data_IF_126363444925
#
_entry.id   IF_126363444925
#
_cell.length_a   1.000
_cell.length_b   1.000
_cell.length_c   1.000
_cell.angle_alpha   90.00
_cell.angle_beta   90.00
_cell.angle_gamma   90.00
#
_symmetry.space_group_name_H-M   'P 1'
#
loop_
_entity.id
_entity.type
_entity.pdbx_description
1 polymer ?
#
# COMPACT_ATOMS: atom_id res chain seq x y z
N UNK A 1 2.22 19.19 -37.52
CA UNK A 1 0.82 19.37 -36.71
C UNK A 1 0.64 18.44 -36.50
N UNK A 2 0.20 17.34 -37.25
CA UNK A 2 -0.57 15.87 -37.15
C UNK A 2 0.07 14.76 -36.13
N UNK A 3 1.71 15.04 -36.02
CA UNK A 3 2.07 13.94 -35.00
C UNK A 3 1.62 14.11 -33.56
N UNK A 4 1.94 15.73 -32.93
CA UNK A 4 1.96 15.95 -31.68
C UNK A 4 0.72 15.47 -30.84
N UNK A 5 -0.66 15.72 -31.64
CA UNK A 5 -1.96 15.07 -31.13
C UNK A 5 -1.93 13.84 -31.06
N UNK A 6 -1.33 13.05 -31.65
CA UNK A 6 -1.35 11.55 -31.28
C UNK A 6 -0.26 10.98 -30.19
N UNK A 7 0.80 12.13 -29.88
CA UNK A 7 1.56 11.78 -28.95
C UNK A 7 0.91 12.11 -27.85
N UNK A 8 0.28 13.20 -27.36
CA UNK A 8 -0.37 13.31 -26.16
C UNK A 8 -1.22 12.76 -25.84
N UNK A 9 -2.18 11.81 -26.44
CA UNK A 9 -3.42 11.22 -26.25
C UNK A 9 -2.92 9.60 -26.29
N UNK A 10 -2.15 9.25 -26.73
CA UNK A 10 -1.09 8.42 -25.95
C UNK A 10 -0.71 8.21 -24.44
N UNK A 11 0.22 9.40 -24.20
CA UNK A 11 0.34 9.35 -22.78
C UNK A 11 -1.25 9.91 -21.66
N UNK A 12 -1.81 10.31 -22.22
CA UNK A 12 -3.23 10.90 -21.59
C UNK A 12 -3.80 9.18 -21.46
N UNK A 13 -3.65 8.08 -22.47
CA UNK A 13 -4.26 6.76 -21.96
C UNK A 13 -2.89 6.33 -21.56
N UNK A 14 -2.49 6.17 -21.63
CA UNK A 14 -0.85 5.70 -20.65
C UNK A 14 -1.50 6.13 -18.61
N UNK A 15 -1.77 7.46 -18.70
CA UNK A 15 -1.87 7.88 -17.02
C UNK A 15 -3.44 7.15 -17.42
N UNK A 16 -4.58 6.95 -18.35
CA UNK A 16 -5.60 6.61 -17.72
C UNK A 16 -5.45 5.21 -17.28
N UNK A 17 -4.85 4.21 -17.95
CA UNK A 17 -4.96 2.97 -17.95
C UNK A 17 -3.75 2.56 -16.46
N UNK A 18 -2.96 3.52 -15.61
CA UNK A 18 -2.77 3.23 -14.91
C UNK A 18 -3.53 3.71 -13.56
N UNK A 19 -4.36 4.24 -13.59
CA UNK A 19 -5.59 4.56 -12.94
C UNK A 19 -6.53 3.69 -12.69
N UNK A 20 -7.02 2.44 -13.96
CA UNK A 20 -7.61 2.06 -13.88
C UNK A 20 -6.67 0.52 -12.95
N UNK A 21 -6.09 0.25 -13.08
CA UNK A 21 -5.14 -0.49 -12.62
C UNK A 21 -5.38 -0.69 -10.92
N UNK A 22 -5.47 0.19 -10.27
CA UNK A 22 -6.15 0.34 -9.04
C UNK A 22 -6.66 -0.89 -8.27
N UNK A 23 -8.02 -0.97 -9.31
CA UNK A 23 -8.95 -2.26 -8.99
C UNK A 23 -8.35 -3.29 -8.69
N UNK A 24 -7.12 -3.27 -8.92
CA UNK A 24 -6.03 -4.97 -9.51
C UNK A 24 -5.25 -4.77 -8.43
N UNK A 25 -4.67 -3.74 -8.61
CA UNK A 25 -3.29 -3.76 -7.59
C UNK A 25 -3.64 -2.88 -6.27
N UNK A 26 -4.63 -1.86 -5.92
CA UNK A 26 -4.81 -1.94 -4.55
C UNK A 26 -6.16 -2.71 -3.67
N UNK A 27 -5.95 -4.18 -3.39
CA UNK A 27 -6.46 -5.02 -2.52
C UNK A 27 -6.72 -4.35 -1.29
N UNK A 28 -7.89 -3.55 -1.47
CA UNK A 28 -8.08 -3.75 -0.04
C UNK A 28 -8.61 -4.69 0.72
N UNK A 29 -8.15 -5.19 1.91
CA UNK A 29 -8.36 -6.27 3.16
C UNK A 29 -9.11 -5.94 4.32
N UNK A 30 -10.58 -6.59 5.00
CA UNK A 30 -11.27 -6.43 5.71
C UNK A 30 -10.92 -6.88 7.24
N UNK A 31 -10.97 -5.71 7.74
CA UNK A 31 -10.89 -6.16 9.01
C UNK A 31 -11.02 -7.47 9.70
N UNK A 32 -11.74 -8.43 9.29
CA UNK A 32 -12.21 -9.35 9.76
C UNK A 32 -10.76 -10.46 10.00
N UNK A 33 -10.02 -10.70 9.38
CA UNK A 33 -8.80 -11.05 9.10
C UNK A 33 -8.27 -11.31 10.63
N UNK A 34 -8.64 -10.14 11.24
CA UNK A 34 -7.94 -10.02 13.03
C UNK A 34 -8.97 -11.28 14.02
N UNK A 35 -9.70 -11.86 13.41
CA UNK A 35 -10.28 -13.29 13.49
C UNK A 35 -9.14 -14.40 14.12
N UNK A 36 -8.14 -14.10 13.42
CA UNK A 36 -7.05 -15.41 13.24
C UNK A 36 -6.33 -15.24 14.61
N UNK A 37 -6.37 -14.37 15.18
CA UNK A 37 -5.89 -14.20 16.75
C UNK A 37 -6.97 -14.66 17.73
N UNK A 38 -8.12 -14.81 17.43
CA UNK A 38 -9.20 -15.09 18.21
C UNK A 38 -9.16 -16.26 18.73
N UNK A 39 -8.59 -17.26 17.07
CA UNK A 39 -9.01 -18.81 17.06
C UNK A 39 -8.09 -19.60 18.04
N UNK A 40 -6.92 -19.17 18.57
CA UNK A 40 -5.86 -20.06 19.43
C UNK A 40 -6.71 -19.60 21.21
N UNK A 41 -7.68 -18.19 21.41
CA UNK A 41 -7.68 -17.53 22.60
C UNK A 41 -9.19 -18.81 22.62
N UNK A 42 -10.18 -18.78 21.41
CA UNK A 42 -11.25 -19.65 21.86
C UNK A 42 -11.03 -20.91 21.69
N UNK A 43 -9.90 -21.73 21.30
CA UNK A 43 -9.75 -23.11 21.72
C UNK A 43 -9.33 -23.56 23.14
N UNK A 44 -8.28 -21.93 23.20
CA UNK A 44 -7.96 -22.41 24.66
C UNK A 44 -8.62 -22.17 25.96
N UNK A 45 -9.99 -21.31 25.70
CA UNK A 45 -11.00 -21.18 26.22
C UNK A 45 -12.24 -22.02 26.57
N UNK A 46 -12.21 -22.90 25.33
CA UNK A 46 -12.84 -24.45 25.30
C UNK A 46 -12.25 -25.63 26.17
N UNK A 47 -10.72 -25.69 25.56
CA UNK A 47 -10.19 -26.99 25.49
C UNK A 47 -9.97 -27.43 27.33
N UNK A 48 -9.72 -25.83 27.60
CA UNK A 48 -8.89 -26.21 29.43
C UNK A 48 -10.69 -26.81 30.30
N UNK A 49 -11.79 -26.09 29.96
CA UNK A 49 -13.08 -25.99 30.67
C UNK A 49 -12.89 -27.68 30.47
N UNK A 50 -13.06 -28.14 28.97
CA UNK A 50 -13.38 -29.43 28.58
C UNK A 50 -12.65 -30.34 29.13
N UNK A 51 -11.26 -30.39 29.64
CA UNK A 51 -10.51 -31.31 30.17
C UNK A 51 -10.83 -31.28 31.82
N UNK A 52 -11.26 -30.12 32.15
CA UNK A 52 -11.58 -30.30 33.62
C UNK A 52 -12.82 -30.98 33.98
N UNK A 53 -14.20 -30.92 33.02
CA UNK A 53 -15.33 -31.44 32.72
C UNK A 53 -15.17 -32.94 32.58
N UNK A 54 -14.42 -33.24 32.02
CA UNK A 54 -14.33 -34.61 31.95
C UNK A 54 -14.58 -35.31 30.29
N UNK A 55 -14.33 -34.41 29.25
CA UNK A 55 -15.09 -34.44 27.83
C UNK A 55 -13.78 -34.41 27.38
N UNK A 56 -12.64 -35.37 27.69
CA UNK A 56 -11.64 -34.88 26.26
C UNK A 56 -11.22 -35.11 24.62
N UNK A 57 -12.94 -35.69 24.82
CA UNK A 57 -13.17 -35.97 23.18
C UNK A 57 -12.73 -34.63 22.50
N UNK A 58 -13.80 -33.32 23.17
CA UNK A 58 -13.78 -32.14 22.54
C UNK A 58 -12.14 -31.78 22.04
N UNK A 59 -11.48 -32.63 22.47
CA UNK A 59 -9.46 -31.79 21.97
C UNK A 59 -9.53 -32.17 20.77
N UNK A 60 -10.14 -33.47 20.14
CA UNK A 60 -9.90 -34.22 18.95
C UNK A 60 -10.40 -32.98 17.71
N UNK A 61 -10.92 -32.06 18.07
CA UNK A 61 -11.24 -31.03 17.27
C UNK A 61 -9.82 -29.91 17.15
N UNK A 62 -9.51 -29.79 17.72
CA UNK A 62 -8.06 -29.00 17.92
C UNK A 62 -7.30 -28.96 16.84
N UNK A 63 -6.60 -30.18 16.51
CA UNK A 63 -5.27 -29.71 15.17
C UNK A 63 -6.04 -29.77 13.76
N UNK A 64 -7.67 -29.72 13.52
CA UNK A 64 -8.25 -29.25 12.60
C UNK A 64 -8.22 -27.97 12.53
N UNK A 65 -8.69 -27.18 13.94
CA UNK A 65 -8.59 -25.52 13.97
C UNK A 65 -6.98 -25.32 13.54
N UNK A 66 -6.01 -25.93 14.38
CA UNK A 66 -4.81 -25.37 14.49
C UNK A 66 -4.16 -25.67 12.37
N UNK A 67 -4.67 -26.24 11.56
CA UNK A 67 -4.39 -26.06 10.58
C UNK A 67 -4.63 -25.44 9.80
N UNK A 68 -6.50 -25.33 10.25
CA UNK A 68 -7.26 -23.83 9.24
C UNK A 68 -6.36 -22.81 9.42
N UNK A 69 -6.00 -22.67 10.74
CA UNK A 69 -5.51 -21.38 11.21
C UNK A 69 -4.24 -21.20 10.89
N UNK A 70 -3.58 -21.91 10.79
CA UNK A 70 -1.90 -22.32 9.96
C UNK A 70 -2.20 -21.56 8.56
N UNK A 71 -3.00 -22.39 7.95
CA UNK A 71 -3.40 -22.40 6.44
C UNK A 71 -4.02 -20.88 6.22
N UNK A 72 -4.51 -20.36 6.98
CA UNK A 72 -5.09 -19.42 7.22
C UNK A 72 -3.94 -17.80 7.32
N UNK A 73 -3.34 -18.34 8.21
CA UNK A 73 -2.05 -17.12 8.43
C UNK A 73 -1.10 -17.44 7.41
N UNK A 74 -0.95 -18.18 6.41
CA UNK A 74 0.02 -18.13 5.34
C UNK A 74 -0.60 -17.31 4.61
N UNK A 75 -1.91 -17.13 3.95
CA UNK A 75 -2.49 -16.42 2.96
C UNK A 75 -2.61 -15.07 3.55
N UNK A 76 -2.75 -15.05 4.48
CA UNK A 76 -2.97 -13.57 5.23
C UNK A 76 -1.38 -12.94 5.00
N UNK A 77 -0.15 -13.39 5.33
CA UNK A 77 1.06 -12.62 5.33
C UNK A 77 0.98 -12.91 3.70
N UNK A 78 1.27 -13.51 2.53
CA UNK A 78 0.92 -13.54 1.55
C UNK A 78 0.02 -12.23 1.02
N UNK A 79 -1.41 -12.07 1.12
CA UNK A 79 -1.68 -10.76 0.97
C UNK A 79 -1.16 -9.75 0.94
N UNK A 80 -0.61 -9.59 2.35
CA UNK A 80 -0.56 -8.28 3.10
C UNK A 80 1.24 -8.05 1.85
N UNK A 81 2.21 -8.97 1.99
CA UNK A 81 3.24 -8.61 1.46
C UNK A 81 3.31 -8.22 -0.26
N UNK A 82 2.21 -9.10 -1.21
CA UNK A 82 1.48 -8.63 -2.18
C UNK A 82 1.11 -7.84 -2.35
N UNK A 83 0.03 -7.22 -1.71
CA UNK A 83 -0.50 -5.67 -1.86
C UNK A 83 0.21 -4.26 -1.40
N UNK A 84 1.58 -4.44 -0.92
CA UNK A 84 2.56 -3.72 -0.92
C UNK A 84 3.17 -3.46 -1.79
N UNK A 85 3.30 -4.35 -2.56
CA UNK A 85 4.16 -4.54 -3.76
C UNK A 85 3.76 -4.36 -4.96
N UNK A 86 2.40 -4.89 -5.06
CA UNK A 86 2.22 -3.90 -6.08
C UNK A 86 1.28 -3.00 -6.30
N UNK A 87 0.60 -2.09 -4.74
CA UNK A 87 0.64 -1.07 -4.68
C UNK A 87 1.86 0.06 -4.85
N UNK A 88 3.07 -0.42 -5.16
CA UNK A 88 3.75 0.62 -4.74
C UNK A 88 4.38 0.36 -6.99
N UNK A 89 4.27 -1.01 -7.30
CA UNK A 89 4.61 -1.04 -8.18
C UNK A 89 3.48 -0.03 -9.21
N UNK A 90 2.36 0.18 -8.72
CA UNK A 90 1.09 1.07 -9.67
C UNK A 90 1.85 2.21 -9.45
N UNK A 91 2.09 2.63 -8.70
CA UNK A 91 2.67 4.10 -8.19
C UNK A 91 3.75 4.72 -9.09
N UNK A 92 4.87 3.90 -9.37
CA UNK A 92 5.50 4.08 -10.16
C UNK A 92 5.22 4.08 -11.00
N UNK A 93 4.42 3.08 -11.80
CA UNK A 93 3.82 3.65 -13.08
C UNK A 93 3.20 4.69 -13.32
N UNK A 94 2.36 5.16 -12.26
CA UNK A 94 1.67 6.38 -12.20
C UNK A 94 2.51 7.74 -12.48
N UNK A 95 3.29 7.60 -11.27
CA UNK A 95 4.46 8.57 -11.61
C UNK A 95 5.44 8.72 -12.76
N UNK A 96 5.68 7.67 -13.23
CA UNK A 96 6.34 7.63 -14.56
C UNK A 96 5.49 8.51 -15.63
N UNK A 97 4.58 7.82 -15.80
CA UNK A 97 3.38 7.91 -17.19
C UNK A 97 3.02 9.71 -17.16
N UNK A 98 3.26 9.70 -15.69
CA UNK A 98 2.45 11.34 -15.19
C UNK A 98 3.78 12.42 -15.59
N UNK A 99 4.73 12.50 -15.29
CA UNK A 99 5.94 12.50 -15.91
C UNK A 99 5.99 12.99 -17.14
N UNK A 100 5.60 11.75 -18.25
CA UNK A 100 5.79 11.98 -19.85
C UNK A 100 4.59 12.71 -20.08
N UNK A 101 3.49 12.83 -19.33
CA UNK A 101 2.45 13.86 -19.89
C UNK A 101 2.73 15.47 -19.20
N UNK A 102 2.79 15.63 -18.52
CA UNK A 102 3.31 16.81 -17.67
C UNK A 102 4.21 17.26 -18.62
N UNK A 103 5.32 17.00 -19.26
CA UNK A 103 6.51 16.94 -20.03
C UNK A 103 5.70 17.47 -21.33
N UNK A 104 5.53 16.78 -21.79
CA UNK A 104 4.36 17.20 -23.07
C UNK A 104 3.28 18.35 -22.95
N UNK A 105 2.77 18.12 -22.31
CA UNK A 105 2.07 19.73 -22.12
C UNK A 105 2.45 20.90 -21.87
N UNK A 106 4.07 20.63 -21.36
CA UNK A 106 5.02 21.64 -21.18
C UNK A 106 5.53 22.16 -22.24
N UNK A 107 6.03 21.35 -23.31
CA UNK A 107 6.10 21.45 -24.89
C UNK A 107 5.15 21.87 -25.77
N UNK A 108 4.04 21.76 -25.48
CA UNK A 108 2.81 22.24 -26.28
C UNK A 108 2.48 23.83 -25.72
N UNK A 109 3.02 24.11 -24.66
CA UNK A 109 2.76 25.18 -23.86
C UNK A 109 4.02 26.63 -23.72
N UNK A 110 5.21 25.64 -24.67
CA UNK A 110 6.36 26.33 -24.87
C UNK A 110 6.60 26.72 -23.22
N UNK A 111 6.22 26.33 -22.40
CA UNK A 111 7.24 26.37 -21.17
C UNK A 111 8.13 25.38 -20.55
N UNK A 112 9.17 26.37 -20.11
CA UNK A 112 10.24 25.47 -19.07
C UNK A 112 10.23 24.99 -17.79
N UNK A 113 10.24 23.83 -17.28
CA UNK A 113 9.72 23.38 -16.53
C UNK A 113 10.50 22.16 -16.30
N UNK A 114 11.70 22.23 -16.82
CA UNK A 114 12.93 21.22 -16.94
C UNK A 114 13.10 20.98 -15.37
N UNK A 115 13.61 21.87 -14.54
CA UNK A 115 14.24 22.21 -13.36
C UNK A 115 13.33 21.45 -12.56
N UNK A 116 11.92 21.58 -12.63
CA UNK A 116 11.01 21.18 -11.58
C UNK A 116 10.79 19.51 -11.92
N UNK A 117 11.20 19.37 -13.67
CA UNK A 117 10.81 17.78 -14.00
C UNK A 117 11.85 16.68 -13.18
N UNK A 118 12.92 17.48 -13.33
CA UNK A 118 13.99 16.09 -12.77
C UNK A 118 13.77 15.90 -10.90
N UNK A 119 12.79 16.79 -10.43
CA UNK A 119 12.79 17.16 -8.71
C UNK A 119 11.79 15.47 -8.55
N UNK A 120 10.84 15.59 -9.98
CA UNK A 120 9.41 14.48 -9.64
C UNK A 120 10.63 13.26 -10.20
N UNK A 121 11.29 13.25 -11.30
CA UNK A 121 12.26 11.82 -11.74
C UNK A 121 13.21 11.29 -10.63
N UNK A 122 13.64 12.85 -10.01
CA UNK A 122 14.59 12.14 -8.93
C UNK A 122 13.65 11.23 -7.56
N UNK A 123 12.75 11.62 -7.47
CA UNK A 123 11.63 11.04 -6.54
C UNK A 123 11.38 9.55 -6.45
N UNK A 124 11.06 9.56 -8.24
CA UNK A 124 10.48 8.05 -8.99
C UNK A 124 12.01 7.37 -9.00
N UNK A 125 12.78 7.87 -9.31
CA UNK A 125 14.23 6.90 -9.21
C UNK A 125 14.53 6.54 -7.95
N UNK A 126 14.43 7.55 -7.26
CA UNK A 126 14.45 7.23 -5.52
C UNK A 126 13.60 5.65 -4.80
N UNK A 127 12.62 5.97 -5.65
CA UNK A 127 11.49 4.71 -5.10
C UNK A 127 11.96 3.30 -5.73
N UNK A 128 12.04 3.72 -7.48
CA UNK A 128 12.66 2.56 -7.81
C UNK A 128 13.79 1.87 -7.41
N UNK A 129 14.72 2.74 -6.83
CA UNK A 129 16.19 1.95 -6.16
C UNK A 129 15.33 1.40 -4.35
N UNK A 130 14.59 2.36 -3.70
CA UNK A 130 14.25 1.77 -2.53
C UNK A 130 13.16 0.96 -2.39
N UNK A 131 12.16 1.00 -3.04
CA UNK A 131 11.15 0.03 -3.23
C UNK A 131 10.65 -0.93 -3.33
N UNK A 132 12.02 -2.10 -3.19
CA UNK A 132 12.42 -3.28 -4.11
C UNK A 132 10.84 -4.52 -3.68
N UNK A 133 10.90 -4.68 -4.38
CA UNK A 133 9.61 -6.42 -4.57
C UNK A 133 10.23 -6.98 -3.42
N UNK A 134 9.41 -7.85 -2.34
CA UNK A 134 9.56 -8.44 -1.92
C UNK A 134 9.22 -9.71 -2.15
N UNK A 135 9.26 -11.02 -2.08
CA UNK A 135 8.74 -12.09 -2.46
C UNK A 135 7.90 -12.49 -1.34
N UNK A 136 6.42 -12.37 -1.92
CA UNK A 136 5.04 -12.52 -0.84
C UNK A 136 5.11 -14.29 -0.46
N UNK A 137 5.48 -14.99 -1.57
CA UNK A 137 5.41 -16.60 -1.53
C UNK A 137 6.47 -16.79 -0.25
N UNK A 138 7.33 -16.31 -0.39
CA UNK A 138 8.82 -16.82 0.47
C UNK A 138 8.78 -16.15 2.09
N UNK A 139 8.24 -15.08 1.89
CA UNK A 139 7.68 -14.50 3.44
C UNK A 139 6.87 -14.80 3.86
N UNK A 140 5.63 -15.42 3.19
CA UNK A 140 4.52 -16.08 4.13
C UNK A 140 4.88 -17.32 5.01
N UNK A 141 5.92 -18.09 3.36
CA UNK A 141 6.28 -19.53 4.02
C UNK A 141 7.48 -19.19 4.91
N UNK A 142 8.09 -18.52 5.27
CA UNK A 142 8.89 -18.49 6.15
C UNK A 142 8.37 -17.80 7.61
N UNK A 143 7.05 -16.72 7.68
CA UNK A 143 6.58 -16.71 8.71
C UNK A 143 5.99 -17.61 9.16
N UNK A 144 5.34 -18.80 8.49
CA UNK A 144 4.84 -20.19 8.79
C UNK A 144 5.94 -21.04 9.80
N UNK A 145 7.02 -20.74 8.74
CA UNK A 145 8.03 -22.05 9.52
C UNK A 145 8.81 -21.24 11.19
N UNK A 146 9.13 -20.07 10.55
CA UNK A 146 10.00 -19.20 11.46
C UNK A 146 9.37 -18.32 12.15
N UNK A 147 8.46 -18.32 12.98
CA UNK A 147 7.82 -17.20 14.05
C UNK A 147 8.14 -15.84 13.81
N UNK A 148 9.67 -15.77 14.04
CA UNK A 148 10.50 -14.51 14.31
C UNK A 148 9.89 -13.62 13.11
N UNK A 149 10.38 -14.51 11.87
CA UNK A 149 9.86 -13.42 10.70
C UNK A 149 8.40 -13.08 10.45
N UNK A 150 7.71 -13.31 11.20
CA UNK A 150 6.58 -12.78 11.19
C UNK A 150 6.15 -11.00 12.02
N UNK A 151 6.86 -11.20 12.59
CA UNK A 151 7.57 -9.77 13.26
C UNK A 151 8.41 -8.82 12.16
N UNK A 152 9.26 -9.73 11.40
CA UNK A 152 10.21 -8.67 10.59
C UNK A 152 9.54 -8.43 9.47
N UNK A 153 8.36 -9.33 8.80
CA UNK A 153 6.97 -9.08 7.73
C UNK A 153 6.49 -7.70 8.35
N UNK A 154 6.22 -7.60 9.48
CA UNK A 154 5.00 -7.04 10.37
C UNK A 154 6.09 -5.37 10.19
N UNK A 155 7.44 -5.19 10.38
CA UNK A 155 8.26 -4.60 10.86
C UNK A 155 8.70 -3.60 9.36
N UNK A 156 8.44 -4.87 8.30
CA UNK A 156 8.94 -3.59 6.91
C UNK A 156 7.78 -3.41 6.41
N UNK A 157 6.61 -4.00 6.26
CA UNK A 157 5.12 -3.19 6.07
C UNK A 157 4.88 -1.94 6.68
N UNK A 158 5.17 -2.07 7.90
CA UNK A 158 5.16 -0.66 8.33
C UNK A 158 5.91 0.46 8.08
N UNK A 159 6.98 0.19 7.92
CA UNK A 159 8.31 1.07 7.46
C UNK A 159 7.95 1.54 6.17
N UNK A 160 7.99 0.47 5.38
CA UNK A 160 8.08 0.29 3.57
C UNK A 160 6.43 1.61 3.50
N UNK A 161 5.43 1.66 4.08
CA UNK A 161 4.36 2.27 3.77
C UNK A 161 4.50 3.97 4.46
N UNK A 162 4.97 3.62 5.06
CA UNK A 162 5.59 5.17 5.95
C UNK A 162 6.49 6.16 4.99
N UNK A 163 7.32 5.60 4.27
CA UNK A 163 8.66 5.92 3.65
C UNK A 163 7.95 6.54 2.40
N UNK A 164 7.48 5.56 1.68
CA UNK A 164 6.59 5.51 0.50
C UNK A 164 5.73 6.64 0.67
N UNK A 165 4.83 6.62 1.99
CA UNK A 165 3.95 7.89 2.00
C UNK A 165 4.54 9.49 1.88
N UNK A 166 5.55 9.26 3.02
CA UNK A 166 6.65 10.11 2.69
C UNK A 166 6.92 11.16 1.29
N UNK A 167 7.53 9.72 0.80
CA UNK A 167 8.18 10.44 -0.66
C UNK A 167 7.16 10.82 -1.66
N UNK A 168 5.84 10.31 -1.29
CA UNK A 168 4.61 10.85 -2.53
C UNK A 168 4.34 12.36 -1.89
N UNK A 169 4.20 12.63 -0.85
CA UNK A 169 3.94 13.94 -0.27
C UNK A 169 5.07 14.58 -1.07
N UNK A 170 6.14 14.53 -1.41
CA UNK A 170 7.16 15.51 -2.06
C UNK A 170 6.90 15.55 -3.41
N UNK A 171 6.54 14.66 -3.97
CA UNK A 171 6.19 14.12 -5.32
C UNK A 171 4.95 15.05 -6.17
N UNK A 172 3.71 15.17 -5.01
CA UNK A 172 2.24 15.67 -5.40
C UNK A 172 2.91 17.33 -4.78
N UNK A 173 3.68 17.83 -4.36
CA UNK A 173 4.56 19.44 -4.32
C UNK A 173 4.83 19.41 -5.30
N UNK A 174 5.59 18.76 -5.77
CA UNK A 174 6.24 19.44 -7.06
C UNK A 174 5.36 19.19 -7.98
N UNK A 175 4.96 18.19 -7.97
CA UNK A 175 3.54 18.22 -9.33
C UNK A 175 2.74 19.41 -9.80
N UNK A 176 2.72 19.71 -8.42
CA UNK A 176 1.65 21.01 -7.74
C UNK A 176 2.21 22.38 -8.38
N UNK A 177 3.62 22.30 -7.99
CA UNK A 177 4.37 23.58 -8.63
C UNK A 177 4.42 23.49 -10.11
N UNK A 178 4.94 22.56 -10.41
CA UNK A 178 4.60 22.32 -12.44
C UNK A 178 3.51 22.92 -12.94
N UNK A 179 2.35 22.01 -12.31
CA UNK A 179 1.11 22.52 -12.67
C UNK A 179 0.80 23.83 -12.78
N UNK A 180 0.95 24.55 -11.64
CA UNK A 180 1.23 25.70 -11.65
C UNK A 180 1.95 26.72 -12.12
N UNK A 181 2.75 26.34 -12.74
CA UNK A 181 3.96 27.30 -13.60
C UNK A 181 3.34 26.59 -15.19
N UNK A 182 2.58 25.92 -15.23
CA UNK A 182 1.53 25.77 -16.82
C UNK A 182 0.45 26.51 -16.97
N UNK A 183 0.04 26.81 -15.94
CA UNK A 183 -1.76 27.74 -15.73
C UNK A 183 -2.57 26.38 -14.85
N UNK A 184 -2.29 25.73 -14.88
CA UNK A 184 -2.75 24.63 -14.38
C UNK A 184 -3.09 24.96 -13.02
N UNK A 185 -4.25 24.95 -12.33
CA UNK A 185 -4.64 24.67 -10.88
C UNK A 185 -4.70 23.29 -10.40
N UNK A 186 -3.35 22.98 -9.29
CA UNK A 186 -4.01 21.28 -8.97
C UNK A 186 -3.96 21.20 -7.81
N UNK A 187 -4.57 21.05 -6.81
CA UNK A 187 -4.60 20.13 -5.54
C UNK A 187 -4.91 19.17 -5.36
N UNK A 188 -3.66 18.46 -4.57
CA UNK A 188 -4.30 17.01 -3.91
C UNK A 188 -5.46 17.15 -2.98
N UNK A 189 -6.22 16.30 -2.84
CA UNK A 189 -7.11 16.14 -1.86
C UNK A 189 -6.48 16.31 -0.96
N UNK A 190 -6.79 16.65 0.29
CA UNK A 190 -6.84 16.52 1.88
C UNK A 190 -6.23 15.32 2.56
N UNK A 191 -5.15 14.72 2.90
CA UNK A 191 -5.09 13.28 3.44
C UNK A 191 -5.26 13.33 4.81
N UNK A 192 -6.61 12.63 5.35
CA UNK A 192 -7.05 12.65 6.70
C UNK A 192 -6.70 12.46 7.62
N UNK A 193 -5.92 10.67 7.01
CA UNK A 193 -5.12 9.97 7.83
C UNK A 193 -3.66 9.66 7.09
N UNK A 194 -2.91 10.49 7.90
CA UNK A 194 -1.75 10.10 7.43
C UNK A 194 -0.99 9.13 8.19
N UNK A 195 -0.09 8.33 6.99
CA UNK A 195 0.52 6.98 7.70
C UNK A 195 1.19 7.40 9.05
N UNK A 196 1.22 7.27 10.22
CA UNK A 196 1.77 7.99 11.77
C UNK A 196 3.35 7.12 11.22
N UNK A 197 4.09 7.82 11.92
CA UNK A 197 6.04 7.08 12.51
C UNK A 197 5.52 6.31 13.56
N UNK A 198 5.40 5.20 13.68
CA UNK A 198 5.17 4.23 14.65
C UNK A 198 6.82 3.36 15.22
N UNK A 199 6.66 3.26 16.15
CA UNK A 199 7.83 2.48 16.87
C UNK A 199 7.75 1.10 16.92
N UNK A 200 8.49 0.49 15.79
CA UNK A 200 8.90 -0.85 16.19
C UNK A 200 9.10 -1.73 17.05
N UNK A 201 10.19 -1.50 17.97
CA UNK A 201 10.52 -1.71 19.30
C UNK A 201 9.43 -1.50 20.12
N UNK A 202 8.64 -0.81 20.06
CA UNK A 202 7.49 -0.45 20.78
C UNK A 202 6.57 -1.66 20.90
N UNK A 203 5.94 -1.65 19.55
CA UNK A 203 5.14 -2.83 18.89
C UNK A 203 5.35 -4.00 19.49
N UNK A 204 6.91 -4.72 19.35
CA UNK A 204 8.07 -5.81 19.36
C UNK A 204 7.30 -5.76 21.18
N UNK A 205 7.99 -4.87 21.73
CA UNK A 205 8.17 -5.08 23.57
C UNK A 205 6.05 -5.44 23.92
N UNK A 206 5.57 -4.66 23.28
CA UNK A 206 4.12 -4.94 24.02
C UNK A 206 3.81 -5.95 23.74
N UNK A 207 3.99 -6.39 22.27
CA UNK A 207 3.77 -8.17 22.12
C UNK A 207 4.27 -9.11 22.79
N UNK A 208 5.36 -8.98 23.54
CA UNK A 208 5.97 -9.59 24.26
C UNK A 208 5.26 -9.28 25.53
N UNK A 209 4.95 -8.12 26.32
CA UNK A 209 4.34 -8.27 27.28
C UNK A 209 3.17 -9.03 27.43
N UNK A 210 2.55 -8.75 26.51
CA UNK A 210 0.72 -8.98 25.96
C UNK A 210 0.71 -10.11 25.99
N UNK A 211 2.03 -11.15 26.02
CA UNK A 211 1.65 -12.64 25.30
C UNK A 211 1.08 -12.93 23.99
N UNK A 212 1.27 -11.37 23.33
CA UNK A 212 0.89 -11.77 21.58
C UNK A 212 -0.38 -10.60 21.77
N UNK A 213 -1.07 -10.68 22.71
CA UNK A 213 -2.41 -10.05 22.66
C UNK A 213 -2.45 -8.69 21.95
N UNK A 214 -1.72 -7.93 22.16
CA UNK A 214 -1.33 -6.67 21.22
C UNK A 214 -0.82 -6.99 19.56
N UNK A 215 -0.59 -8.42 19.26
CA UNK A 215 -0.84 -8.62 17.88
C UNK A 215 -1.90 -8.11 17.24
N UNK A 216 -2.48 -8.18 18.04
CA UNK A 216 -4.10 -7.72 17.39
C UNK A 216 -4.06 -6.66 16.60
N UNK A 217 -3.59 -5.75 17.36
CA UNK A 217 -3.83 -4.22 17.21
C UNK A 217 -2.63 -4.06 16.58
N UNK A 218 -1.53 -4.60 16.83
CA UNK A 218 -0.69 -4.70 15.34
C UNK A 218 -1.07 -5.14 14.17
N UNK A 219 -1.76 -5.87 13.60
CA UNK A 219 -1.92 -6.35 12.62
C UNK A 219 -3.20 -5.92 12.52
N UNK A 220 -4.09 -4.81 12.89
CA UNK A 220 -5.24 -3.96 12.66
C UNK A 220 -4.45 -2.89 11.79
N UNK A 221 -3.45 -2.25 12.44
CA UNK A 221 -3.34 -0.89 12.04
C UNK A 221 -2.18 -1.68 10.26
N UNK A 222 -1.97 -2.89 10.49
CA UNK A 222 -0.94 -3.26 9.14
C UNK A 222 -2.28 -3.08 8.01
N UNK A 223 -3.77 -3.68 8.44
CA UNK A 223 -4.86 -3.93 7.42
C UNK A 223 -5.46 -1.99 7.10
N UNK A 224 -5.48 -1.50 8.17
CA UNK A 224 -6.51 -0.14 8.24
C UNK A 224 -5.77 0.84 7.24
N UNK A 225 -3.86 0.72 7.65
CA UNK A 225 -3.42 2.26 7.25
C UNK A 225 -3.24 1.93 5.44
N UNK A 226 -2.67 1.30 4.69
CA UNK A 226 -2.83 0.56 3.81
C UNK A 226 -4.32 1.03 3.08
N UNK A 227 -5.06 0.71 3.80
CA UNK A 227 -7.14 0.80 2.96
C UNK A 227 -6.85 1.83 3.43
N UNK A 228 -6.64 3.16 4.19
CA UNK A 228 -7.04 4.49 4.42
C UNK A 228 -6.66 5.01 3.36
N UNK A 229 -4.94 4.50 2.87
CA UNK A 229 -3.74 5.25 2.17
C UNK A 229 -4.43 4.56 0.56
N UNK A 230 -5.07 3.69 0.22
CA UNK A 230 -5.53 3.18 -0.92
C UNK A 230 -6.68 4.18 -1.46
N UNK A 231 -7.47 4.38 -0.14
CA UNK A 231 -8.47 5.42 -0.58
C UNK A 231 -8.14 7.18 -0.73
N UNK A 232 -6.92 7.68 0.39
CA UNK A 232 -6.60 8.93 -0.92
C UNK A 232 -6.12 8.74 -1.61
N UNK A 233 -5.45 7.77 -2.46
CA UNK A 233 -4.91 7.67 -3.87
C UNK A 233 -5.83 7.74 -4.53
N UNK A 234 -7.11 6.57 -4.10
CA UNK A 234 -8.35 7.12 -5.25
C UNK A 234 -9.28 8.46 -5.39
N UNK A 235 -8.90 8.95 -4.54
CA UNK A 235 -9.22 10.42 -4.58
C UNK A 235 -8.70 11.47 -5.73
N UNK A 236 -6.79 11.49 -4.95
CA UNK A 236 -5.73 11.96 -5.72
C UNK A 236 -5.89 11.74 -7.29
N UNK A 237 -6.18 10.22 -7.80
CA UNK A 237 -6.08 9.69 -8.99
C UNK A 237 -7.22 10.56 -9.63
N UNK A 238 -8.18 10.57 -8.82
CA UNK A 238 -9.60 11.15 -9.63
C UNK A 238 -9.68 12.30 -9.63
N UNK A 239 -8.81 13.56 -8.98
CA UNK A 239 -8.71 14.63 -9.28
C UNK A 239 -7.90 15.15 -10.18
N UNK A 240 -6.50 14.31 -9.97
CA UNK A 240 -5.01 14.49 -11.56
C UNK A 240 -6.06 13.98 -12.42
N UNK A 241 -6.64 12.96 -12.70
CA UNK A 241 -6.93 12.42 -14.14
C UNK A 241 -8.26 13.57 -14.87
N UNK A 242 -9.10 13.92 -13.90
CA UNK A 242 -9.74 15.23 -14.40
C UNK A 242 -8.95 16.50 -14.88
N UNK A 243 -8.18 16.71 -14.00
CA UNK A 243 -7.45 17.95 -14.20
C UNK A 243 -6.57 17.75 -15.63
N UNK A 244 -5.59 17.11 -15.58
CA UNK A 244 -4.99 16.50 -16.94
C UNK A 244 -5.88 16.99 -18.55
N UNK A 245 -6.83 15.92 -18.12
CA UNK A 245 -7.96 15.67 -19.17
C UNK A 245 -8.25 17.08 -19.69
N UNK A 246 -8.54 17.92 -18.70
CA UNK A 246 -8.96 19.45 -18.93
C UNK A 246 -8.01 20.07 -19.51
N UNK A 247 -6.62 20.01 -18.50
CA UNK A 247 -5.37 20.64 -19.73
C UNK A 247 -5.01 20.26 -21.14
N UNK A 248 -5.42 18.48 -21.67
CA UNK A 248 -5.04 18.41 -22.72
C UNK A 248 -5.88 18.81 -23.65
N UNK A 249 -7.39 18.96 -23.29
CA UNK A 249 -8.46 19.10 -24.16
C UNK A 249 -8.37 20.26 -24.91
N UNK A 250 -7.98 21.75 -23.67
CA UNK A 250 -7.67 23.00 -23.76
C UNK A 250 -6.44 23.37 -24.79
N UNK A 251 -5.62 22.18 -25.19
CA UNK A 251 -4.18 23.05 -25.52
C UNK A 251 -4.51 22.70 -27.10
#
# INVERSE_FOLDING_TARGET
>A
MRTGVNSMSVELENLRRDIRMRSEYDKMMSTAWLAIYLVPIIVTLITIPAMLLGAPEILLLSPILAIVSFIVSIVLIYKLVDRRNTHFKRQMFLMEDMIKLIRKIAEQKKTDVEAELSLCERTLREAKTEETEKNAVLWAILSAIIFIATWYVYYFLMKDFYKHERREDGFWEDTSKILGKLGISFTPPRRVNPLPNRSFILYLILSIITLGIFGIYWLYVLIKDPNEHFKYHASVDEELLATLEKAVTAT
#
